data_IF_021879960115
#
_entry.id   IF_021879960115
#
_cell.length_a   1.000
_cell.length_b   1.000
_cell.length_c   1.000
_cell.angle_alpha   90.00
_cell.angle_beta   90.00
_cell.angle_gamma   90.00
#
_symmetry.space_group_name_H-M   'P 1'
#
loop_
_entity.id
_entity.type
_entity.pdbx_description
1 polymer ?
#
# COMPACT_ATOMS: atom_id res chain seq x y z
N UNK A 1 40.18 -18.04 52.58
CA UNK A 1 40.67 -19.26 51.77
C UNK A 1 41.15 -19.02 50.71
N UNK A 2 42.38 -19.22 49.96
CA UNK A 2 42.87 -19.62 48.55
C UNK A 2 42.09 -20.15 47.59
N UNK A 3 42.45 -19.57 46.26
CA UNK A 3 42.75 -20.34 45.34
C UNK A 3 42.51 -19.65 43.50
N UNK A 4 43.88 -18.97 42.96
CA UNK A 4 44.14 -18.84 41.90
C UNK A 4 44.24 -20.37 40.92
N UNK A 5 44.62 -20.78 39.90
CA UNK A 5 44.82 -19.93 38.66
C UNK A 5 44.26 -19.95 37.09
N UNK A 6 44.18 -19.68 35.83
CA UNK A 6 44.88 -19.58 35.07
C UNK A 6 44.43 -18.79 34.00
N UNK A 7 44.96 -17.52 33.07
CA UNK A 7 45.91 -17.72 32.29
C UNK A 7 45.65 -18.55 30.95
N UNK A 8 46.01 -18.09 29.39
CA UNK A 8 46.13 -17.17 28.57
C UNK A 8 45.71 -17.34 27.00
N UNK A 9 46.03 -16.35 25.93
CA UNK A 9 44.84 -16.33 25.31
C UNK A 9 45.06 -16.65 23.68
N UNK A 10 44.94 -15.72 22.59
CA UNK A 10 44.95 -15.61 21.31
C UNK A 10 43.19 -16.03 20.50
N UNK A 11 43.19 -16.27 19.36
CA UNK A 11 44.07 -14.92 18.04
C UNK A 11 42.52 -14.54 17.31
N UNK A 12 42.75 -13.19 16.64
CA UNK A 12 41.71 -12.45 15.64
C UNK A 12 42.36 -12.40 14.70
N UNK A 13 41.39 -13.17 12.94
CA UNK A 13 41.57 -12.92 12.00
C UNK A 13 41.19 -11.62 11.67
N UNK A 14 41.94 -11.23 10.48
CA UNK A 14 42.22 -9.80 9.88
C UNK A 14 41.16 -9.96 8.83
N UNK A 15 40.58 -9.28 8.65
CA UNK A 15 40.76 -8.04 6.66
C UNK A 15 40.60 -8.93 5.56
N UNK A 16 39.24 -8.50 5.02
CA UNK A 16 39.36 -8.64 3.29
C UNK A 16 38.78 -6.97 2.76
N UNK A 17 39.87 -6.24 2.04
CA UNK A 17 39.63 -5.39 1.61
C UNK A 17 39.00 -5.61 0.14
N UNK A 18 37.95 -5.17 -0.09
CA UNK A 18 36.93 -4.88 -2.01
C UNK A 18 38.47 -4.56 -2.86
N UNK A 19 38.70 -5.31 -3.66
CA UNK A 19 39.18 -4.89 -4.85
C UNK A 19 38.53 -4.15 -5.65
N UNK A 20 38.37 -2.88 -6.24
CA UNK A 20 38.06 -2.09 -6.90
C UNK A 20 39.00 -2.32 -8.82
N UNK A 21 38.17 -3.18 -9.93
CA UNK A 21 39.28 -3.63 -11.07
C UNK A 21 39.02 -2.28 -11.95
N UNK A 22 39.71 -1.58 -12.04
CA UNK A 22 40.28 -0.62 -13.15
C UNK A 22 39.92 -1.34 -14.48
N UNK A 23 39.74 -0.45 -15.67
CA UNK A 23 39.65 -0.25 -16.67
C UNK A 23 41.16 -0.43 -17.33
N UNK A 24 40.80 -1.28 -18.35
CA UNK A 24 42.45 -1.28 -19.71
C UNK A 24 41.88 -1.62 -21.05
N UNK A 25 42.08 -0.66 -22.05
CA UNK A 25 41.90 -1.05 -23.35
C UNK A 25 43.34 -0.88 -24.35
N UNK A 26 43.34 -1.34 -25.14
CA UNK A 26 44.18 -1.42 -26.52
C UNK A 26 44.92 -2.29 -26.84
N UNK A 27 44.80 -3.33 -27.82
CA UNK A 27 44.62 -2.39 -29.03
C UNK A 27 44.44 -3.00 -30.48
N UNK A 28 44.69 -2.73 -31.47
CA UNK A 28 44.65 -2.70 -33.29
C UNK A 28 45.29 -4.40 -33.44
N UNK A 29 44.52 -4.72 -34.53
CA UNK A 29 45.10 -5.33 -35.73
C UNK A 29 44.48 -5.76 -36.64
N UNK A 30 44.46 -5.03 -37.64
CA UNK A 30 43.66 -5.47 -38.95
C UNK A 30 44.61 -6.40 -39.62
N UNK A 31 43.64 -7.51 -39.83
CA UNK A 31 43.97 -8.07 -41.14
C UNK A 31 42.65 -8.95 -42.38
N UNK A 32 42.72 -7.98 -43.71
CA UNK A 32 41.48 -8.46 -44.43
C UNK A 32 41.48 -9.91 -44.69
N UNK A 33 40.63 -10.71 -44.87
CA UNK A 33 39.99 -11.72 -45.90
C UNK A 33 38.84 -11.99 -46.23
N UNK A 34 38.48 -11.63 -47.68
CA UNK A 34 36.96 -11.75 -47.85
C UNK A 34 37.34 -13.43 -47.89
N UNK A 35 36.35 -14.02 -47.66
CA UNK A 35 35.36 -15.15 -47.64
C UNK A 35 34.13 -14.91 -47.94
N UNK A 36 33.33 -15.03 -49.32
CA UNK A 36 32.03 -15.04 -49.59
C UNK A 36 31.31 -16.02 -48.89
N UNK A 37 30.94 -16.25 -48.01
CA UNK A 37 29.99 -16.99 -47.64
C UNK A 37 28.03 -16.53 -47.54
N UNK A 38 27.72 -17.45 -48.52
CA UNK A 38 25.90 -17.17 -48.94
C UNK A 38 25.14 -17.15 -47.78
N UNK A 39 24.49 -16.08 -48.06
CA UNK A 39 23.45 -16.23 -46.72
C UNK A 39 22.46 -17.03 -46.38
N UNK A 40 22.75 -17.96 -45.61
CA UNK A 40 21.79 -19.25 -45.00
C UNK A 40 20.82 -18.37 -44.88
N UNK A 41 19.48 -18.58 -46.00
CA UNK A 41 18.48 -17.95 -45.35
C UNK A 41 18.25 -18.56 -44.05
N UNK A 42 17.59 -17.41 -42.60
CA UNK A 42 17.33 -17.29 -41.52
C UNK A 42 16.06 -18.21 -41.28
N UNK A 43 15.77 -19.70 -41.60
CA UNK A 43 14.80 -19.69 -41.33
C UNK A 43 14.51 -18.83 -39.92
N UNK A 44 13.91 -17.61 -40.33
CA UNK A 44 12.58 -16.60 -39.35
C UNK A 44 11.37 -17.38 -39.39
N UNK A 45 11.82 -18.24 -38.03
CA UNK A 45 11.02 -18.70 -37.04
C UNK A 45 10.46 -17.02 -36.79
N UNK A 46 9.11 -16.60 -37.31
CA UNK A 46 8.62 -15.31 -36.90
C UNK A 46 8.31 -15.14 -35.99
N UNK A 47 9.08 -15.09 -34.79
CA UNK A 47 8.29 -14.56 -33.72
C UNK A 47 8.59 -13.36 -32.95
N UNK A 48 6.95 -13.12 -33.13
CA UNK A 48 6.65 -11.87 -33.48
C UNK A 48 7.38 -11.38 -31.89
N UNK A 49 8.23 -10.07 -31.59
CA UNK A 49 8.90 -9.40 -31.13
C UNK A 49 7.46 -8.83 -30.19
N UNK A 50 6.41 -9.47 -29.34
CA UNK A 50 5.43 -9.01 -28.07
C UNK A 50 5.68 -7.53 -28.15
N UNK A 51 7.04 -7.35 -27.34
CA UNK A 51 7.87 -6.36 -26.18
C UNK A 51 8.01 -5.40 -26.89
N UNK A 52 8.20 -5.27 -28.98
CA UNK A 52 8.01 -4.09 -29.65
C UNK A 52 6.89 -3.86 -29.93
N UNK A 53 5.84 -3.82 -29.64
CA UNK A 53 4.13 -3.76 -29.65
C UNK A 53 4.25 -2.27 -30.09
N UNK A 54 4.83 -1.46 -29.39
CA UNK A 54 4.97 0.35 -29.56
C UNK A 54 4.05 0.96 -28.13
N UNK A 55 3.82 1.69 -27.99
CA UNK A 55 3.33 2.42 -26.49
C UNK A 55 1.88 2.55 -26.75
N UNK A 56 1.31 2.76 -28.10
CA UNK A 56 -0.23 2.63 -28.34
C UNK A 56 -1.14 1.49 -27.81
N UNK A 57 -0.53 0.22 -28.58
CA UNK A 57 -1.37 -1.08 -28.41
C UNK A 57 -0.77 -1.29 -27.03
N UNK A 58 0.27 -1.17 -26.29
CA UNK A 58 0.71 -1.80 -25.19
C UNK A 58 0.10 -0.70 -24.19
N UNK A 59 -0.66 0.13 -24.27
CA UNK A 59 -0.98 0.87 -23.52
C UNK A 59 -2.65 0.72 -23.31
N UNK A 60 -3.16 0.70 -24.34
CA UNK A 60 -4.67 -0.18 -24.60
C UNK A 60 -4.67 -1.58 -23.93
N UNK A 61 -3.90 -2.30 -24.01
CA UNK A 61 -3.84 -3.91 -23.29
C UNK A 61 -3.95 -3.49 -21.84
N UNK A 62 -2.72 -2.49 -21.15
CA UNK A 62 -2.47 -2.48 -19.83
C UNK A 62 -4.23 -1.52 -19.46
N UNK A 63 -4.87 -0.89 -20.11
CA UNK A 63 -5.76 -0.10 -19.59
C UNK A 63 -6.74 -1.33 -19.78
N UNK A 64 -7.12 -1.78 -20.33
CA UNK A 64 -8.32 -3.38 -20.34
C UNK A 64 -7.38 -4.25 -19.41
N UNK A 65 -6.50 -4.55 -18.84
CA UNK A 65 -5.96 -5.51 -17.98
C UNK A 65 -6.43 -5.00 -16.84
N UNK A 66 -5.96 -3.42 -16.60
CA UNK A 66 -6.55 -2.76 -15.21
C UNK A 66 -7.70 -2.66 -14.73
N UNK A 67 -8.60 -2.14 -15.75
CA UNK A 67 -10.10 -2.24 -16.03
C UNK A 67 -10.60 -3.92 -15.13
N UNK A 68 -9.83 -4.86 -14.96
CA UNK A 68 -10.24 -6.38 -14.37
C UNK A 68 -9.88 -6.68 -13.54
N UNK A 69 -8.37 -5.58 -13.18
CA UNK A 69 -7.71 -6.08 -11.78
C UNK A 69 -6.33 -5.63 -12.09
N UNK A 70 -6.29 -4.75 -10.89
CA UNK A 70 -4.65 -4.36 -10.53
C UNK A 70 -3.97 -5.10 -10.44
N UNK A 71 -3.93 -6.09 -9.59
CA UNK A 71 -2.95 -7.36 -10.08
C UNK A 71 -2.53 -7.44 -11.00
N UNK A 72 -3.00 -8.02 -11.89
CA UNK A 72 -3.11 -8.37 -13.17
C UNK A 72 -2.20 -7.09 -14.58
N UNK A 73 -2.74 -5.93 -14.07
CA UNK A 73 -1.88 -4.81 -14.75
C UNK A 73 -0.49 -4.66 -13.90
N UNK A 74 -0.32 -5.05 -12.91
CA UNK A 74 1.32 -4.90 -12.27
C UNK A 74 2.02 -6.87 -12.86
N UNK A 75 2.03 -7.40 -13.06
CA UNK A 75 2.18 -8.07 -13.77
C UNK A 75 2.46 -8.07 -15.01
N UNK A 76 1.70 -7.56 -15.68
CA UNK A 76 1.82 -6.77 -17.23
C UNK A 76 2.72 -5.92 -17.19
N UNK A 77 3.29 -5.13 -16.04
CA UNK A 77 4.23 -4.63 -16.28
C UNK A 77 5.14 -4.96 -15.91
N UNK A 78 5.37 -5.75 -15.17
CA UNK A 78 6.28 -6.73 -14.75
C UNK A 78 6.94 -7.53 -16.47
N UNK A 79 5.67 -7.54 -16.80
CA UNK A 79 6.40 -8.79 -18.09
C UNK A 79 7.38 -8.46 -19.02
N UNK A 80 8.07 -7.11 -19.13
CA UNK A 80 9.25 -6.01 -19.91
C UNK A 80 9.32 -4.94 -19.83
N UNK A 81 10.42 -4.14 -19.90
CA UNK A 81 10.85 -2.85 -19.19
C UNK A 81 9.83 -2.08 -20.69
N UNK A 82 9.71 -2.35 -21.93
CA UNK A 82 8.69 -1.59 -22.95
C UNK A 82 7.59 -1.24 -22.40
N UNK A 83 7.10 -2.76 -22.21
CA UNK A 83 5.88 -2.21 -21.61
C UNK A 83 5.79 -1.41 -20.15
N UNK A 84 6.13 -1.89 -19.20
CA UNK A 84 6.35 -0.86 -18.47
C UNK A 84 6.52 1.11 -18.25
N UNK A 85 7.27 0.92 -19.52
CA UNK A 85 7.52 2.22 -19.49
C UNK A 85 6.69 2.89 -20.50
N UNK A 86 5.64 2.32 -21.01
CA UNK A 86 4.51 3.11 -21.90
C UNK A 86 3.76 3.22 -21.01
N UNK A 87 3.29 2.45 -19.42
CA UNK A 87 1.83 2.74 -18.73
C UNK A 87 2.00 3.08 -17.77
N UNK A 88 1.14 3.64 -17.06
CA UNK A 88 1.63 4.72 -16.12
C UNK A 88 1.91 3.57 -14.50
N UNK A 89 2.33 4.84 -13.86
CA UNK A 89 3.58 4.20 -12.52
C UNK A 89 2.47 3.73 -11.26
N UNK A 90 1.97 2.60 -10.94
CA UNK A 90 0.76 2.70 -9.92
C UNK A 90 1.58 3.07 -8.67
N UNK A 91 2.63 3.46 -8.58
CA UNK A 91 3.21 3.52 -7.20
C UNK A 91 3.65 4.97 -7.26
N UNK A 92 3.32 5.81 -7.79
CA UNK A 92 3.51 7.60 -8.05
C UNK A 92 2.02 7.63 -7.42
N UNK A 93 1.45 7.50 -7.31
CA UNK A 93 0.46 8.21 -6.35
C UNK A 93 -0.36 6.72 -5.32
N UNK A 94 -0.45 6.53 -4.56
CA UNK A 94 -1.07 5.75 -3.30
C UNK A 94 -2.52 5.25 -3.10
N UNK A 95 -3.21 6.79 -3.62
CA UNK A 95 -4.85 7.11 -3.93
C UNK A 95 -5.74 7.10 -5.07
N UNK A 96 -4.61 7.25 -6.65
CA UNK A 96 -5.69 7.13 -7.66
C UNK A 96 -6.24 5.99 -7.72
N UNK A 97 -7.73 5.72 -7.74
CA UNK A 97 -8.98 5.20 -8.21
C UNK A 97 -8.72 4.45 -8.77
N UNK A 98 -7.85 4.17 -10.32
CA UNK A 98 -7.50 3.68 -10.98
C UNK A 98 -6.94 2.14 -10.11
N UNK A 99 -6.21 2.44 -9.31
CA UNK A 99 -4.93 1.15 -8.76
C UNK A 99 -5.62 0.83 -7.48
N UNK A 100 -6.79 0.99 -7.13
CA UNK A 100 -7.43 0.58 -6.01
C UNK A 100 -7.77 -0.90 -5.94
N UNK A 101 -7.34 -1.69 -4.98
CA UNK A 101 -7.41 -3.31 -5.41
C UNK A 101 -8.62 -3.82 -4.71
N UNK A 102 -10.08 -3.14 -5.33
CA UNK A 102 -11.14 -3.44 -4.77
C UNK A 102 -11.85 -5.04 -4.50
N UNK A 103 -11.22 -5.97 -4.91
CA UNK A 103 -11.47 -7.37 -5.06
C UNK A 103 -10.51 -7.88 -3.72
N UNK A 104 -9.74 -7.37 -3.49
CA UNK A 104 -9.01 -7.97 -2.30
C UNK A 104 -8.97 -8.04 -1.05
N UNK A 105 -9.09 -9.17 -0.51
CA UNK A 105 -9.46 -8.92 1.06
C UNK A 105 -8.22 -9.64 1.46
N UNK A 106 -7.01 -8.98 2.27
CA UNK A 106 -6.31 -9.51 3.23
C UNK A 106 -6.95 -10.52 4.38
N UNK A 107 -6.53 -11.98 3.93
CA UNK A 107 -6.51 -12.63 5.47
C UNK A 107 -5.38 -12.61 6.00
N UNK A 108 -6.76 -12.54 7.57
CA UNK A 108 -6.26 -12.86 8.75
C UNK A 108 -5.21 -13.89 8.73
N UNK A 109 -4.07 -14.31 8.93
CA UNK A 109 -3.05 -15.32 8.81
C UNK A 109 -3.23 -15.27 10.43
N UNK A 110 -4.74 -16.80 10.83
CA UNK A 110 -4.79 -16.95 12.31
C UNK A 110 -3.27 -17.22 12.93
N UNK A 111 -3.16 -16.49 14.14
CA UNK A 111 -1.74 -16.53 14.73
C UNK A 111 -1.53 -17.53 15.37
N UNK A 112 -0.80 -18.28 14.71
CA UNK A 112 0.02 -19.54 15.06
C UNK A 112 1.30 -18.82 15.48
N UNK A 113 1.29 -18.30 17.27
CA UNK A 113 2.30 -18.73 17.98
C UNK A 113 3.92 -18.81 17.44
N UNK A 114 3.56 -17.61 17.39
CA UNK A 114 4.87 -16.77 17.39
C UNK A 114 5.76 -16.75 16.13
N UNK A 115 5.05 -17.18 15.47
CA UNK A 115 6.07 -16.88 13.53
C UNK A 115 5.50 -15.66 13.28
N UNK A 116 6.58 -14.83 12.62
CA UNK A 116 6.72 -13.51 12.03
C UNK A 116 6.08 -13.51 10.89
N UNK A 117 5.02 -13.43 10.26
CA UNK A 117 5.16 -13.69 8.59
C UNK A 117 6.23 -12.58 8.04
N UNK A 118 6.57 -13.01 7.29
CA UNK A 118 7.24 -12.31 6.29
C UNK A 118 6.39 -11.47 4.90
N UNK A 119 5.52 -12.05 4.87
CA UNK A 119 4.47 -11.49 3.24
C UNK A 119 2.89 -11.60 3.88
N UNK A 120 1.99 -11.08 3.85
CA UNK A 120 0.55 -11.04 3.95
C UNK A 120 -0.13 -11.93 2.66
N UNK A 121 -1.36 -12.33 2.92
CA UNK A 121 -1.80 -13.31 2.31
C UNK A 121 -2.93 -12.56 1.87
N UNK A 122 -3.32 -12.52 0.49
CA UNK A 122 -4.57 -11.49 -0.07
C UNK A 122 -5.00 -12.66 -1.12
N UNK A 123 -6.59 -12.42 -0.76
CA UNK A 123 -7.68 -13.45 -1.35
C UNK A 123 -8.35 -12.54 -2.31
N UNK A 124 -8.52 -12.67 -3.42
CA UNK A 124 -9.39 -11.78 -4.50
C UNK A 124 -10.84 -12.62 -4.32
N UNK A 125 -11.56 -11.53 -3.98
CA UNK A 125 -13.30 -12.06 -3.24
C UNK A 125 -14.19 -12.32 -4.63
N UNK A 126 -13.62 -12.20 -5.85
CA UNK A 126 -14.29 -12.42 -7.09
C UNK A 126 -13.94 -13.65 -8.01
N UNK A 127 -12.74 -13.68 -7.85
CA UNK A 127 -12.26 -14.83 -8.62
C UNK A 127 -11.30 -16.04 -8.03
N UNK A 128 -11.30 -15.71 -6.06
CA UNK A 128 -11.00 -16.64 -5.61
C UNK A 128 -9.00 -16.49 -5.44
N UNK A 129 -8.51 -16.26 -6.62
CA UNK A 129 -7.04 -15.75 -6.62
C UNK A 129 -6.55 -15.60 -5.29
N UNK A 130 -5.34 -16.19 -5.02
CA UNK A 130 -4.47 -15.86 -4.07
C UNK A 130 -3.24 -15.34 -4.32
N UNK A 131 -2.81 -14.10 -3.21
CA UNK A 131 -1.13 -13.13 -3.75
C UNK A 131 -1.09 -13.13 -2.37
N UNK A 132 0.47 -13.32 -2.18
CA UNK A 132 1.40 -12.84 -1.24
C UNK A 132 2.32 -11.88 -1.47
N UNK A 133 1.90 -10.87 -0.61
CA UNK A 133 2.96 -9.66 -0.95
C UNK A 133 3.62 -9.31 0.49
N UNK A 134 4.83 -8.25 0.55
CA UNK A 134 5.39 -8.24 1.64
C UNK A 134 5.02 -6.53 1.37
N UNK A 135 4.29 -6.30 2.95
CA UNK A 135 3.66 -4.71 2.91
C UNK A 135 4.72 -4.29 3.98
N UNK A 136 5.63 -3.19 3.46
CA UNK A 136 6.55 -2.78 4.07
C UNK A 136 6.32 -2.07 5.05
N UNK A 137 6.81 -2.42 6.14
CA UNK A 137 6.80 -1.84 7.85
C UNK A 137 5.44 -2.96 8.58
N UNK A 138 4.98 -3.97 7.92
CA UNK A 138 3.92 -4.68 8.64
C UNK A 138 4.37 -6.42 9.49
N UNK A 139 5.81 -6.22 9.37
CA UNK A 139 6.18 -7.33 9.40
C UNK A 139 6.58 -7.64 11.20
N UNK A 140 5.59 -6.59 11.72
CA UNK A 140 6.04 -6.44 13.30
C UNK A 140 7.19 -6.08 13.89
N UNK A 141 8.02 -5.89 13.52
CA UNK A 141 9.54 -5.35 13.38
C UNK A 141 9.56 -3.49 13.50
N UNK A 142 9.07 -3.08 12.76
CA UNK A 142 8.94 -1.89 12.18
C UNK A 142 8.16 -0.98 12.81
N UNK A 143 7.30 -1.43 13.80
CA UNK A 143 6.69 -0.81 15.19
C UNK A 143 5.34 -0.70 14.31
N UNK A 144 4.96 -1.08 13.29
CA UNK A 144 3.70 -0.32 12.27
C UNK A 144 2.22 -1.71 12.78
N UNK A 145 1.08 -1.09 12.75
CA UNK A 145 0.12 -1.85 12.87
C UNK A 145 -1.44 -2.24 11.78
N UNK A 146 -1.73 -2.79 11.68
CA UNK A 146 -2.68 -2.27 10.41
C UNK A 146 -4.19 -1.75 11.23
N UNK A 147 -4.63 -0.54 10.85
CA UNK A 147 -5.38 0.23 12.31
C UNK A 147 -6.89 -0.38 11.10
N UNK A 148 -6.93 -0.35 10.20
CA UNK A 148 -8.15 -0.79 9.04
C UNK A 148 -8.19 -0.50 7.77
N UNK A 149 -9.18 -0.99 7.00
CA UNK A 149 -9.20 -1.42 5.38
C UNK A 149 -10.11 -0.51 4.87
N UNK A 150 -10.27 0.46 4.26
CA UNK A 150 -11.34 0.93 3.11
C UNK A 150 -11.95 0.01 2.20
N UNK A 151 -12.90 0.95 1.99
CA UNK A 151 -14.24 0.02 0.89
C UNK A 151 -13.17 -0.43 -0.66
N UNK A 152 -12.38 0.80 -0.75
CA UNK A 152 -11.57 0.01 -2.16
C UNK A 152 -10.40 -0.47 -1.85
N UNK A 153 -10.63 -1.15 -0.74
CA UNK A 153 -9.02 -2.29 -0.13
C UNK A 153 -7.37 -1.84 -0.09
N UNK A 154 -7.86 -0.21 0.22
CA UNK A 154 -6.67 0.03 0.87
C UNK A 154 -6.48 -0.32 2.32
N UNK A 155 -5.05 0.05 2.87
CA UNK A 155 -4.92 -0.53 3.73
C UNK A 155 -4.35 1.00 4.56
N UNK A 156 -4.77 1.06 6.11
CA UNK A 156 -4.68 2.08 6.79
C UNK A 156 -3.62 1.53 7.99
N UNK A 157 -2.12 1.65 7.94
CA UNK A 157 -1.77 1.74 8.91
C UNK A 157 -1.17 2.65 10.08
N UNK A 158 -0.66 2.61 11.36
CA UNK A 158 -0.09 3.10 12.90
C UNK A 158 1.21 2.63 12.97
N UNK A 159 2.32 3.64 12.78
CA UNK A 159 3.71 3.43 13.67
C UNK A 159 3.42 3.62 15.10
N UNK A 160 3.15 2.80 15.57
CA UNK A 160 3.31 2.79 17.15
C UNK A 160 4.22 3.64 17.72
N UNK A 161 5.29 3.77 17.25
CA UNK A 161 6.33 4.66 17.85
C UNK A 161 6.64 6.08 17.50
N UNK A 162 5.71 6.52 16.11
CA UNK A 162 5.73 8.23 15.92
C UNK A 162 4.10 8.65 15.60
N UNK A 163 3.42 7.72 15.89
CA UNK A 163 2.37 7.94 15.56
C UNK A 163 1.40 8.27 14.68
N UNK A 164 2.43 8.10 13.26
CA UNK A 164 2.26 8.64 11.88
C UNK A 164 1.68 7.33 11.29
N UNK A 165 0.37 8.30 10.53
CA UNK A 165 -0.44 7.27 9.79
C UNK A 165 -0.20 6.72 8.25
N UNK A 166 -0.47 5.91 8.01
CA UNK A 166 -0.19 5.90 6.33
C UNK A 166 -1.39 5.37 5.77
N UNK A 167 -1.46 5.31 4.65
CA UNK A 167 -2.29 4.65 3.51
C UNK A 167 -1.58 4.16 2.21
N UNK A 168 -1.65 2.43 2.55
CA UNK A 168 -0.83 1.59 1.54
C UNK A 168 -1.56 1.25 0.30
N UNK A 169 -1.42 0.81 -0.49
CA UNK A 169 -2.09 0.01 -1.73
C UNK A 169 -1.07 -1.13 -1.68
N UNK A 170 -1.81 -2.53 -0.97
CA UNK A 170 -0.93 -3.94 -0.87
C UNK A 170 -0.76 -4.42 -2.31
N UNK A 171 -1.27 -4.18 -3.01
CA UNK A 171 -0.57 -4.76 -4.58
C UNK A 171 0.39 -3.80 -4.97
N UNK A 172 0.18 -2.91 -5.13
CA UNK A 172 1.11 -1.90 -5.80
C UNK A 172 2.48 -1.58 -4.95
N UNK A 173 2.33 -1.82 -3.62
CA UNK A 173 3.43 -1.11 -2.78
C UNK A 173 3.09 0.69 -2.90
N UNK A 174 2.51 1.37 -3.40
CA UNK A 174 2.16 2.87 -3.26
C UNK A 174 1.68 2.96 -1.96
N UNK A 175 2.38 3.95 -1.49
CA UNK A 175 2.31 4.93 -0.10
C UNK A 175 2.22 6.36 -0.07
N UNK A 176 0.76 6.81 0.77
CA UNK A 176 1.00 8.28 0.86
C UNK A 176 0.78 8.00 2.65
N UNK A 177 1.64 9.49 2.89
CA UNK A 177 2.01 9.79 4.46
C UNK A 177 0.99 10.75 4.74
N UNK A 178 0.02 10.44 6.11
CA UNK A 178 -1.09 11.37 6.99
C UNK A 178 -0.33 11.89 8.06
N UNK A 179 -1.21 13.16 8.60
CA UNK A 179 -0.84 14.17 9.72
C UNK A 179 -0.49 12.59 11.08
N UNK A 180 -0.08 12.80 11.81
CA UNK A 180 0.40 12.19 12.61
C UNK A 180 -0.79 11.76 13.42
N UNK A 181 -1.74 10.84 14.23
CA UNK A 181 -3.03 10.52 14.78
C UNK A 181 -2.85 11.56 16.26
N UNK A 182 -1.63 11.84 16.18
CA UNK A 182 -1.92 12.17 18.11
C UNK A 182 -2.37 13.89 17.33
N UNK A 183 -2.47 14.54 15.84
CA UNK A 183 -2.86 15.81 16.04
C UNK A 183 -4.68 16.06 15.70
N UNK A 184 -5.27 14.28 16.03
CA UNK A 184 -6.79 14.19 16.28
C UNK A 184 -7.41 13.56 17.29
N UNK A 185 -6.16 13.34 18.47
CA UNK A 185 -6.01 12.92 19.94
C UNK A 185 -6.58 14.64 20.97
N UNK A 186 -7.28 15.58 20.07
CA UNK A 186 -7.42 16.83 21.07
C UNK A 186 -7.52 16.74 22.39
N UNK A 187 -7.02 16.10 23.43
CA UNK A 187 -6.93 15.94 25.52
C UNK A 187 -7.19 14.20 25.65
N UNK A 188 -7.38 13.50 24.40
CA UNK A 188 -7.52 12.09 24.58
C UNK A 188 -6.33 11.21 24.98
N UNK A 189 -6.19 10.15 26.17
CA UNK A 189 -4.91 9.67 26.15
C UNK A 189 -5.04 8.60 25.02
N UNK A 190 -3.89 8.65 24.58
CA UNK A 190 -3.26 7.83 23.11
C UNK A 190 -3.35 6.02 23.90
N UNK A 191 -3.87 5.89 25.50
CA UNK A 191 -4.22 4.62 25.93
C UNK A 191 -5.25 4.36 25.82
N UNK A 192 -6.54 5.14 25.42
CA UNK A 192 -7.53 5.38 25.45
C UNK A 192 -8.40 5.13 24.39
N UNK A 193 -8.03 5.40 23.07
CA UNK A 193 -7.61 5.04 21.90
C UNK A 193 -7.31 3.68 21.53
N UNK A 194 -6.11 3.61 21.61
CA UNK A 194 -5.04 2.41 21.44
C UNK A 194 -5.08 1.42 22.67
N UNK A 195 -6.37 1.15 23.25
CA UNK A 195 -5.75 -0.37 24.55
C UNK A 195 -4.93 -1.33 24.22
N UNK A 196 -3.98 -2.14 24.79
CA UNK A 196 -3.23 -2.58 25.31
C UNK A 196 -4.04 -3.97 24.61
N UNK A 197 -5.10 -4.17 24.66
CA UNK A 197 -5.45 -5.34 24.30
C UNK A 197 -6.37 -5.64 23.15
N UNK A 198 -5.86 -6.45 22.58
CA UNK A 198 -6.18 -5.99 20.84
C UNK A 198 -8.12 -6.42 20.18
N UNK A 199 -8.60 -6.89 21.02
CA UNK A 199 -9.65 -7.67 20.62
C UNK A 199 -10.88 -6.96 19.99
N UNK A 200 -11.32 -5.84 19.99
CA UNK A 200 -12.57 -5.35 19.97
C UNK A 200 -12.47 -3.73 19.34
N UNK A 201 -11.19 -3.15 19.55
CA UNK A 201 -11.27 -1.87 18.44
C UNK A 201 -11.33 -2.31 16.98
N UNK A 202 -12.48 -1.53 16.37
CA UNK A 202 -12.79 -1.65 15.10
C UNK A 202 -12.65 -0.22 14.55
N UNK A 203 -11.52 0.48 13.74
CA UNK A 203 -11.41 1.56 13.77
C UNK A 203 -12.14 1.69 12.32
N UNK A 204 -12.60 2.72 12.10
CA UNK A 204 -13.38 2.71 10.28
C UNK A 204 -12.50 3.58 9.75
N UNK A 205 -12.32 3.61 8.52
CA UNK A 205 -11.39 4.68 7.31
C UNK A 205 -11.64 4.05 6.05
N UNK A 206 -12.34 5.30 5.26
CA UNK A 206 -13.01 5.32 3.96
C UNK A 206 -11.96 6.31 3.31
N UNK A 207 -12.82 6.50 2.00
CA UNK A 207 -11.94 7.24 1.38
C UNK A 207 -13.24 8.79 0.52
N UNK A 208 -13.38 10.06 0.83
CA UNK A 208 -13.71 10.74 0.03
C UNK A 208 -13.79 10.55 -1.58
N UNK A 209 -14.45 11.25 -2.80
CA UNK A 209 -14.14 11.44 -4.10
C UNK A 209 -12.72 12.09 -4.46
N UNK A 210 -12.44 12.63 -3.92
CA UNK A 210 -11.54 13.86 -3.67
C UNK A 210 -10.05 13.03 -3.35
N UNK A 211 -10.08 11.68 -2.77
CA UNK A 211 -9.27 11.01 -1.69
C UNK A 211 -8.96 11.62 -0.51
N UNK A 212 -9.82 12.60 -0.02
CA UNK A 212 -9.24 12.25 1.64
C UNK A 212 -9.56 11.24 1.95
N UNK A 213 -9.10 11.09 2.88
CA UNK A 213 -9.08 9.90 4.50
C UNK A 213 -9.50 10.26 5.39
N UNK A 214 -10.74 9.63 5.37
CA UNK A 214 -11.88 9.62 6.52
C UNK A 214 -11.23 8.75 7.90
N UNK A 215 -11.16 8.75 9.53
CA UNK A 215 -10.82 7.69 10.09
C UNK A 215 -11.74 8.47 11.69
N UNK A 216 -12.30 6.86 11.81
CA UNK A 216 -13.49 7.32 12.74
C UNK A 216 -12.31 6.51 14.27
N UNK A 217 -12.12 7.00 15.33
CA UNK A 217 -10.99 6.56 15.84
C UNK A 217 -12.28 6.33 17.43
N UNK A 218 -12.98 5.26 17.72
CA UNK A 218 -13.47 5.42 18.84
C UNK A 218 -15.06 6.81 18.87
N UNK A 219 -15.66 7.38 17.84
CA UNK A 219 -15.99 8.57 18.27
C UNK A 219 -15.31 9.65 17.46
N UNK A 220 -14.09 9.61 17.26
CA UNK A 220 -13.12 10.58 17.03
C UNK A 220 -12.98 10.64 15.52
N UNK A 221 -13.75 11.90 15.17
CA UNK A 221 -13.77 11.59 13.50
C UNK A 221 -12.86 12.84 13.17
N UNK A 222 -12.11 11.89 11.97
CA UNK A 222 -11.12 13.02 11.22
C UNK A 222 -10.46 13.00 9.78
N UNK A 223 -10.68 13.95 9.19
CA UNK A 223 -10.27 14.41 7.70
C UNK A 223 -9.26 14.48 7.58
N UNK A 224 -8.23 14.05 6.64
CA UNK A 224 -7.21 14.36 6.06
C UNK A 224 -6.82 14.60 4.52
N UNK A 225 -5.59 14.48 3.82
CA UNK A 225 -5.12 14.39 2.03
C UNK A 225 -3.87 14.10 2.77
N UNK A 226 -3.30 13.18 1.95
CA UNK A 226 -1.69 13.10 1.70
C UNK A 226 -0.94 14.52 1.57
N UNK A 227 0.35 15.02 2.83
CA UNK A 227 0.73 15.91 2.83
C UNK A 227 0.00 17.47 3.38
N UNK A 228 -1.30 17.00 4.28
CA UNK A 228 -1.63 17.93 5.04
C UNK A 228 -0.57 17.58 6.27
N UNK A 229 -0.94 18.57 7.41
CA UNK A 229 -0.19 19.16 8.51
C UNK A 229 -0.81 18.40 9.66
N UNK A 230 -2.09 18.49 9.53
CA UNK A 230 -3.34 18.21 11.02
C UNK A 230 -4.44 17.65 10.06
N UNK A 231 -5.03 16.82 11.12
CA UNK A 231 -6.50 16.69 11.18
C UNK A 231 -7.24 17.60 10.95
N UNK A 232 -8.31 17.60 10.31
CA UNK A 232 -9.96 18.08 10.13
C UNK A 232 -10.37 17.28 11.45
N UNK A 233 -10.65 17.81 12.20
CA UNK A 233 -11.75 16.90 13.37
C UNK A 233 -13.36 17.57 12.85
N UNK A 234 -13.79 16.60 12.96
CA UNK A 234 -15.28 16.60 12.84
C UNK A 234 -15.87 16.73 14.00
N UNK A 235 -15.80 18.00 14.64
CA UNK A 235 -17.03 17.86 15.77
C UNK A 235 -18.15 17.06 15.46
N UNK A 236 -18.87 16.59 16.70
CA UNK A 236 -19.83 16.21 16.83
C UNK A 236 -20.98 15.86 18.27
N UNK A 237 -21.83 15.74 18.33
CA UNK A 237 -22.23 15.97 19.96
C UNK A 237 -22.34 14.16 20.95
N UNK A 238 -22.20 13.40 20.18
CA UNK A 238 -22.16 11.62 20.89
C UNK A 238 -21.84 11.35 19.62
N UNK A 239 -21.24 10.38 20.44
CA UNK A 239 -19.68 9.46 20.03
C UNK A 239 -20.33 8.34 19.00
N UNK A 240 -19.37 8.47 17.57
CA UNK A 240 -19.72 7.64 16.37
C UNK A 240 -19.49 6.33 17.19
N UNK A 241 -20.02 5.51 17.29
CA UNK A 241 -19.87 4.11 17.78
C UNK A 241 -19.56 3.05 16.58
N UNK A 242 -20.23 3.62 15.61
CA UNK A 242 -20.68 3.08 14.02
C UNK A 242 -19.28 2.99 13.26
N UNK A 243 -19.17 2.19 11.84
CA UNK A 243 -18.47 2.11 11.18
C UNK A 243 -18.73 3.10 10.19
N UNK A 244 -17.47 3.80 9.80
CA UNK A 244 -17.59 4.58 8.18
C UNK A 244 -17.84 3.83 6.90
N UNK A 245 -18.34 4.31 6.00
CA UNK A 245 -18.78 3.49 4.74
C UNK A 245 -18.92 4.96 3.81
N UNK A 246 -18.01 4.48 2.62
CA UNK A 246 -17.62 5.09 1.29
C UNK A 246 -18.96 4.44 0.07
N UNK A 247 -19.89 5.17 -0.06
CA UNK A 247 -21.00 5.10 -1.39
C UNK A 247 -20.90 6.03 -2.30
N UNK A 248 -20.83 5.79 -3.70
CA UNK A 248 -20.21 7.16 -4.57
C UNK A 248 -19.62 8.11 -4.08
N UNK A 249 -18.38 7.79 -3.60
CA UNK A 249 -17.17 8.78 -3.91
C UNK A 249 -17.63 9.61 -2.11
N UNK A 250 -19.07 9.51 -1.52
CA UNK A 250 -19.47 10.10 -0.33
C UNK A 250 -19.10 9.38 1.19
N UNK A 251 -18.75 9.53 2.02
CA UNK A 251 -18.57 9.11 3.14
C UNK A 251 -19.96 9.05 4.40
N UNK A 252 -20.31 8.19 4.88
CA UNK A 252 -21.19 8.07 5.85
C UNK A 252 -21.14 7.47 7.39
N UNK A 253 -21.61 7.39 8.39
CA UNK A 253 -21.72 7.13 9.30
C UNK A 253 -23.38 6.82 9.75
N UNK A 254 -23.20 6.03 10.90
CA UNK A 254 -24.37 5.90 11.24
C UNK A 254 -24.32 6.66 12.61
N UNK A 255 -25.10 7.75 13.65
CA UNK A 255 -25.07 7.94 14.90
C UNK A 255 -26.75 7.92 15.37
N UNK A 256 -26.80 7.26 16.18
CA UNK A 256 -28.12 6.44 17.00
C UNK A 256 -28.47 5.68 15.58
N UNK A 257 -29.94 5.84 14.93
CA UNK A 257 -30.87 5.37 13.95
C UNK A 257 -30.81 6.31 12.77
N UNK A 258 -29.65 7.42 12.79
CA UNK A 258 -29.61 8.69 11.30
C UNK A 258 -28.20 7.88 11.02
N UNK A 259 -28.84 7.92 9.23
CA UNK A 259 -27.44 7.97 8.71
C UNK A 259 -26.77 8.90 8.49
N UNK A 260 -25.47 9.09 8.90
CA UNK A 260 -25.22 10.93 8.39
C UNK A 260 -23.99 11.16 7.26
N UNK A 261 -23.97 11.89 6.41
CA UNK A 261 -23.09 12.25 5.33
C UNK A 261 -22.28 13.37 6.34
N UNK A 262 -20.67 12.99 5.67
CA UNK A 262 -19.63 13.89 5.84
C UNK A 262 -19.49 14.93 4.54
N UNK A 263 -19.75 15.78 5.03
CA UNK A 263 -19.78 16.83 4.38
C UNK A 263 -18.60 17.48 4.08
N UNK A 264 -17.41 17.40 2.80
CA UNK A 264 -16.26 18.33 3.03
C UNK A 264 -16.17 19.54 1.85
N UNK A 265 -15.71 20.46 2.16
CA UNK A 265 -15.48 21.72 1.36
C UNK A 265 -14.22 22.18 1.39
N UNK A 266 -13.56 22.59 0.77
CA UNK A 266 -12.67 23.39 0.58
C UNK A 266 -12.53 24.90 1.84
N UNK A 267 -13.87 25.46 1.47
CA UNK A 267 -14.05 26.27 2.77
C UNK A 267 -14.68 26.40 4.01
N UNK A 268 -14.91 25.52 4.14
CA UNK A 268 -15.67 25.16 5.21
C UNK A 268 -15.15 23.75 6.38
N UNK A 269 -15.16 23.96 7.59
CA UNK A 269 -14.50 22.73 8.14
C UNK A 269 -15.48 21.51 8.24
N UNK A 270 -14.79 20.25 7.90
CA UNK A 270 -15.67 19.14 7.56
C UNK A 270 -16.46 19.32 8.61
N UNK A 271 -17.90 18.54 8.39
CA UNK A 271 -19.22 18.83 8.93
C UNK A 271 -20.29 17.18 8.69
N UNK A 272 -20.83 16.58 9.91
CA UNK A 272 -22.00 15.78 9.58
C UNK A 272 -22.99 16.52 9.49
N UNK A 273 -23.47 16.22 8.09
CA UNK A 273 -25.46 16.94 7.95
C UNK A 273 -26.37 15.20 8.02
N UNK A 274 -27.66 15.26 8.56
CA UNK A 274 -28.60 14.26 8.16
C UNK A 274 -28.59 14.17 6.63
N UNK A 275 -28.01 12.13 6.18
CA UNK A 275 -28.40 12.10 4.81
C UNK A 275 -30.08 12.69 4.18
N UNK A 276 -30.36 13.40 3.54
CA UNK A 276 -31.62 13.44 2.76
C UNK A 276 -32.26 12.07 2.45
N UNK A 277 -31.98 11.15 2.18
CA UNK A 277 -32.04 9.52 1.95
C UNK A 277 -31.17 8.52 2.14
N UNK A 278 -31.59 7.83 2.40
CA UNK A 278 -30.89 6.50 3.02
C UNK A 278 -30.39 5.81 2.41
N UNK A 279 -29.39 5.58 1.31
CA UNK A 279 -28.50 5.36 0.00
C UNK A 279 -28.75 4.00 0.18
N UNK A 280 -28.75 3.22 1.70
CA UNK A 280 -28.65 1.50 1.93
C UNK A 280 -29.78 1.31 1.69
N UNK A 281 -31.01 1.42 1.71
CA UNK A 281 -32.45 1.02 1.80
C UNK A 281 -32.47 0.94 3.60
N UNK A 282 -34.01 0.55 3.42
CA UNK A 282 -34.12 0.04 5.58
C UNK A 282 -33.77 -1.07 5.57
N UNK A 283 -32.42 -0.69 6.28
CA UNK A 283 -31.55 -1.88 6.90
C UNK A 283 -32.78 -2.61 7.75
N UNK A 284 -32.93 -4.19 7.81
CA UNK A 284 -33.56 -5.28 8.62
C UNK A 284 -32.82 -5.33 9.88
#
# INVERSE_FOLDING_TARGET
MAFTPSSTPAEVPKSHRRRRAKRARVGDGSSSAAESTVPVPADQSSWRDWASLGSGPAWLIADRVLARDVADYVRFRASCRAWRRCTADPQADALDPRFHPRCWTMLQDVVSRGLRYRYSRFKNDATGEHIRMTIRGLNGRDGRTHLARTSQGLLVLLNKKTDAVFVVNPVTGARADLPPVTALLSGFRRADVFPRWPHEVHFGVELTYDSAVVINLHGLLGVARPGDERWAEVEWEDPILGPVLSFAGRVYCFVDDAVMLLETSPDHPPRLAKADHNPFGSMP
#
